data_IF_111853191402
#
_entry.id   IF_111853191402
#
_cell.length_a   1.000
_cell.length_b   1.000
_cell.length_c   1.000
_cell.angle_alpha   90.00
_cell.angle_beta   90.00
_cell.angle_gamma   90.00
#
_symmetry.space_group_name_H-M   'P 1'
#
loop_
_entity.id
_entity.type
_entity.pdbx_description
1 polymer ?
#
# COMPACT_ATOMS: atom_id res chain seq x y z
N UNK A 1 -11.17 -7.33 20.23
CA UNK A 1 -9.75 -6.68 21.03
C UNK A 1 -11.03 -5.36 21.87
N UNK A 2 -10.15 -4.76 22.35
CA UNK A 2 -10.51 -3.10 23.05
C UNK A 2 -11.45 -2.14 21.70
N UNK A 3 -10.76 -2.09 21.14
CA UNK A 3 -11.40 -1.81 19.79
C UNK A 3 -12.12 -2.17 19.04
N UNK A 4 -12.28 -3.28 18.99
CA UNK A 4 -13.65 -4.06 18.09
C UNK A 4 -14.82 -4.18 19.18
N UNK A 5 -14.68 -4.20 20.60
CA UNK A 5 -16.08 -3.90 21.50
C UNK A 5 -16.10 -2.75 21.34
N UNK A 6 -15.27 -1.16 21.28
CA UNK A 6 -16.02 0.25 21.05
C UNK A 6 -16.49 0.68 19.85
N UNK A 7 -15.91 -0.36 18.71
CA UNK A 7 -16.58 -0.17 17.28
C UNK A 7 -18.07 -0.77 17.12
N UNK A 8 -18.17 -2.38 17.58
CA UNK A 8 -19.36 -2.61 18.20
C UNK A 8 -20.49 -1.99 18.85
N UNK A 9 -19.94 -0.71 19.48
CA UNK A 9 -20.86 -0.14 20.60
C UNK A 9 -21.91 0.83 19.89
N UNK A 10 -21.69 1.26 18.18
CA UNK A 10 -22.45 2.16 17.69
C UNK A 10 -22.65 3.38 18.20
N UNK A 11 -21.81 3.56 19.77
CA UNK A 11 -21.79 5.18 20.07
C UNK A 11 -21.29 5.92 19.46
N UNK A 12 -20.70 6.32 18.71
CA UNK A 12 -19.51 6.72 18.13
C UNK A 12 -19.23 6.20 16.46
N UNK A 13 -18.62 7.26 15.82
CA UNK A 13 -17.70 6.85 14.28
C UNK A 13 -17.00 5.52 14.86
N UNK A 14 -16.72 4.68 13.68
CA UNK A 14 -15.94 3.51 14.21
C UNK A 14 -14.50 3.92 13.99
N UNK A 15 -13.64 3.46 15.18
CA UNK A 15 -12.26 3.55 15.15
C UNK A 15 -11.35 2.96 13.92
N UNK A 16 -11.16 3.97 12.64
CA UNK A 16 -9.92 3.18 11.89
C UNK A 16 -8.98 3.51 11.52
N UNK A 17 -7.93 2.46 12.13
CA UNK A 17 -6.60 2.52 12.37
C UNK A 17 -6.21 2.26 10.92
N UNK A 18 -5.12 2.69 10.69
CA UNK A 18 -3.67 2.50 9.28
C UNK A 18 -2.48 2.47 9.93
N UNK A 19 -1.57 1.64 9.35
CA UNK A 19 -0.29 1.71 9.78
C UNK A 19 0.42 1.28 8.46
N UNK A 20 1.40 2.22 8.57
CA UNK A 20 2.73 2.21 7.06
C UNK A 20 3.56 1.86 8.48
N UNK A 21 4.46 0.59 7.07
CA UNK A 21 5.83 0.16 7.93
C UNK A 21 6.77 0.58 6.62
N UNK A 22 8.06 0.99 6.73
CA UNK A 22 9.09 1.31 6.11
C UNK A 22 10.12 0.74 7.07
N UNK A 23 10.95 -0.27 6.28
CA UNK A 23 12.16 -0.18 6.73
C UNK A 23 14.03 0.89 6.07
N UNK A 24 13.85 1.44 6.69
CA UNK A 24 15.63 1.84 5.85
C UNK A 24 16.06 2.81 6.63
N UNK A 25 17.38 3.49 6.32
CA UNK A 25 18.26 4.41 7.00
C UNK A 25 17.25 5.71 7.60
N UNK A 26 17.61 6.18 8.59
CA UNK A 26 17.14 7.07 9.51
C UNK A 26 17.90 7.73 10.59
N UNK A 27 18.22 9.18 10.79
CA UNK A 27 19.14 9.44 12.12
C UNK A 27 18.01 9.19 12.94
N UNK A 28 18.66 9.00 14.40
CA UNK A 28 17.81 8.91 15.54
C UNK A 28 18.65 9.42 16.66
N UNK A 29 18.08 10.92 17.40
CA UNK A 29 18.75 11.10 18.60
C UNK A 29 17.72 12.30 19.09
N UNK A 30 18.81 12.79 20.10
CA UNK A 30 18.24 14.05 20.65
C UNK A 30 17.95 14.89 19.92
N UNK A 31 16.47 15.89 19.42
CA UNK A 31 16.84 16.94 18.65
C UNK A 31 16.15 18.02 19.30
N UNK A 32 16.54 19.17 19.16
CA UNK A 32 16.25 20.18 19.85
C UNK A 32 17.31 21.43 20.28
N UNK A 33 16.58 22.27 21.28
CA UNK A 33 17.73 22.93 21.98
C UNK A 33 17.82 22.57 22.99
N UNK A 34 18.73 23.45 23.77
CA UNK A 34 19.23 23.52 25.10
C UNK A 34 18.23 23.19 26.35
N UNK A 35 16.46 23.89 25.91
CA UNK A 35 15.47 24.00 26.85
C UNK A 35 14.31 23.10 26.41
N UNK A 36 14.76 22.24 25.50
CA UNK A 36 13.70 21.40 24.97
C UNK A 36 14.00 20.40 23.93
N UNK A 37 14.14 19.02 24.51
CA UNK A 37 14.75 18.22 23.78
C UNK A 37 13.75 16.99 23.57
N UNK A 38 13.59 16.63 22.08
CA UNK A 38 12.55 15.70 21.43
C UNK A 38 13.93 14.43 21.44
N UNK A 39 13.42 12.88 21.78
CA UNK A 39 14.10 11.77 21.16
C UNK A 39 13.46 11.36 19.82
N UNK A 40 13.60 11.58 18.86
CA UNK A 40 13.08 11.64 17.79
C UNK A 40 13.80 10.96 16.56
N UNK A 41 13.47 10.38 15.15
CA UNK A 41 13.87 10.03 13.92
C UNK A 41 14.02 10.74 12.77
N UNK A 42 14.86 11.19 12.24
CA UNK A 42 14.89 11.96 11.18
C UNK A 42 15.47 11.24 9.74
N UNK A 43 14.62 11.46 8.33
CA UNK A 43 14.88 10.81 7.21
C UNK A 43 14.17 10.75 6.26
N UNK A 44 14.50 10.45 5.07
CA UNK A 44 13.42 10.14 3.77
C UNK A 44 12.47 8.69 4.28
N UNK A 45 13.11 8.18 5.28
CA UNK A 45 12.41 6.56 5.71
C UNK A 45 11.36 6.78 6.48
N UNK A 46 11.61 7.89 7.48
CA UNK A 46 10.24 8.27 8.39
C UNK A 46 9.02 8.56 7.69
N UNK A 47 9.57 9.94 6.45
CA UNK A 47 8.73 10.34 5.78
C UNK A 47 7.94 9.51 4.72
N UNK A 48 8.88 8.13 4.13
CA UNK A 48 8.14 7.34 3.40
C UNK A 48 7.41 6.37 4.20
N UNK A 49 7.09 6.35 5.50
CA UNK A 49 6.76 5.35 6.61
C UNK A 49 5.14 5.97 6.62
N UNK A 50 5.30 7.22 6.79
CA UNK A 50 3.67 8.15 6.98
C UNK A 50 3.60 8.35 5.65
N UNK A 51 3.97 8.42 4.33
CA UNK A 51 3.24 7.95 2.70
C UNK A 51 2.35 6.45 3.15
N UNK A 52 3.44 5.82 3.49
CA UNK A 52 2.78 4.36 2.90
C UNK A 52 1.43 4.34 4.20
N UNK A 53 1.21 4.82 5.19
CA UNK A 53 0.19 4.81 6.09
C UNK A 53 -0.94 5.84 5.10
N UNK A 54 -0.97 6.51 4.81
CA UNK A 54 -1.89 7.20 3.90
C UNK A 54 -2.39 6.54 3.05
N UNK A 55 -1.42 5.60 2.30
CA UNK A 55 -2.05 5.27 0.92
C UNK A 55 -2.88 3.94 1.46
N UNK A 56 -3.10 3.62 2.48
CA UNK A 56 -4.35 2.46 3.13
C UNK A 56 -5.76 2.98 2.52
N UNK A 57 -5.83 4.42 2.74
CA UNK A 57 -6.97 5.00 2.25
C UNK A 57 -7.38 4.37 1.03
N UNK A 58 -6.47 4.72 -0.14
CA UNK A 58 -6.61 4.49 -1.32
C UNK A 58 -6.88 3.08 -1.82
N UNK A 59 -5.68 2.25 -1.12
CA UNK A 59 -6.07 0.60 -1.44
C UNK A 59 -6.99 0.01 -0.27
N UNK A 60 -7.81 0.65 0.46
CA UNK A 60 -9.02 -0.10 1.62
C UNK A 60 -8.09 -0.97 2.32
N UNK A 61 -6.74 -1.14 2.63
CA UNK A 61 -5.88 -1.70 3.46
C UNK A 61 -5.88 -1.60 4.93
N UNK A 62 -5.66 -2.19 5.71
CA UNK A 62 -5.08 -1.59 6.79
C UNK A 62 -3.69 -1.55 7.68
N UNK A 63 -2.75 -2.31 6.85
CA UNK A 63 -1.67 -2.36 7.01
C UNK A 63 -0.69 -2.25 5.79
N UNK A 64 -0.34 -1.54 5.14
CA UNK A 64 1.04 -1.64 4.44
C UNK A 64 2.12 -1.50 4.44
N UNK A 65 2.99 -2.39 4.21
CA UNK A 65 4.50 -2.55 4.56
C UNK A 65 5.05 -2.41 2.82
N UNK A 66 6.55 -2.05 3.16
CA UNK A 66 7.34 -1.82 1.55
C UNK A 66 8.01 -3.32 1.41
N UNK A 67 8.52 -3.03 0.06
CA UNK A 67 9.39 -4.47 -0.25
C UNK A 67 10.56 -4.56 0.78
N UNK A 68 11.04 -3.52 1.45
CA UNK A 68 12.11 -3.70 2.12
C UNK A 68 11.83 -3.97 3.57
N UNK A 69 10.82 -3.69 4.15
CA UNK A 69 10.70 -4.11 5.51
C UNK A 69 9.91 -5.84 4.90
N UNK A 70 8.80 -5.86 4.27
CA UNK A 70 8.21 -7.39 3.65
C UNK A 70 9.86 -8.26 3.66
N UNK A 71 10.85 -8.04 3.21
CA UNK A 71 12.13 -9.12 2.70
C UNK A 71 12.96 -9.10 4.46
N UNK A 72 12.23 -8.22 5.99
CA UNK A 72 12.74 -8.45 7.01
C UNK A 72 11.30 -9.77 8.05
N UNK A 73 10.54 -9.48 7.22
CA UNK A 73 8.89 -10.25 7.86
C UNK A 73 9.64 -11.73 8.05
N UNK A 74 9.57 -12.28 9.12
CA UNK A 74 9.39 -13.95 9.43
C UNK A 74 8.34 -14.79 8.19
N UNK A 75 8.43 -15.70 7.78
CA UNK A 75 8.14 -16.42 6.83
C UNK A 75 6.59 -16.66 7.02
N UNK A 76 6.19 -16.85 8.53
CA UNK A 76 4.66 -16.71 8.49
C UNK A 76 3.91 -15.79 8.80
N UNK A 77 4.18 -14.57 8.54
CA UNK A 77 3.84 -13.47 7.82
C UNK A 77 2.81 -13.75 6.40
N UNK A 78 1.74 -13.65 6.36
CA UNK A 78 1.05 -13.85 5.16
C UNK A 78 1.08 -12.27 4.45
N UNK A 79 1.48 -12.31 2.91
CA UNK A 79 1.42 -11.15 2.69
C UNK A 79 1.27 -10.86 1.38
N UNK A 80 0.69 -10.07 0.64
CA UNK A 80 0.32 -9.93 -0.91
C UNK A 80 1.08 -8.65 -1.17
N UNK A 81 1.78 -9.04 -2.49
CA UNK A 81 2.35 -8.16 -2.86
C UNK A 81 1.53 -7.01 -3.82
N UNK A 82 0.77 -5.95 -3.24
CA UNK A 82 -0.16 -4.33 -4.06
C UNK A 82 0.03 -4.16 -5.41
N UNK A 83 1.39 -3.71 -5.80
CA UNK A 83 1.71 -3.35 -6.56
C UNK A 83 3.22 -2.43 -6.48
N UNK A 84 2.85 -1.73 -7.23
CA UNK A 84 4.36 -0.36 -7.02
C UNK A 84 3.98 0.64 -6.82
N UNK A 85 4.55 1.69 -6.21
CA UNK A 85 4.04 3.39 -6.10
C UNK A 85 5.42 3.70 -6.54
N UNK A 86 4.68 5.46 -6.91
CA UNK A 86 6.00 6.30 -7.34
C UNK A 86 6.01 7.52 -5.97
N UNK A 87 7.27 7.21 -5.53
CA UNK A 87 7.17 8.36 -4.59
C UNK A 87 7.62 9.63 -4.88
N UNK A 88 7.44 10.89 -4.64
CA UNK A 88 7.78 12.13 -4.97
C UNK A 88 9.20 11.98 -4.16
N UNK A 89 10.10 12.16 -5.28
CA UNK A 89 11.38 12.27 -4.45
C UNK A 89 12.61 11.05 -4.80
N UNK A 90 11.55 10.02 -5.45
CA UNK A 90 12.49 8.96 -5.28
C UNK A 90 12.87 8.23 -6.87
N UNK A 91 13.75 7.80 -7.18
CA UNK A 91 14.03 7.87 -8.80
C UNK A 91 13.60 6.20 -8.73
N UNK A 92 13.57 5.35 -8.13
CA UNK A 92 13.40 3.73 -8.16
C UNK A 92 11.81 4.05 -7.24
N UNK A 93 10.64 3.09 -8.12
CA UNK A 93 9.38 2.74 -7.50
C UNK A 93 9.61 2.01 -6.11
N UNK A 94 8.11 2.11 -5.48
CA UNK A 94 9.06 1.41 -3.95
C UNK A 94 7.52 0.38 -3.96
N UNK A 95 7.90 -1.16 -3.89
CA UNK A 95 6.62 -2.10 -3.96
C UNK A 95 5.85 -2.19 -2.31
N UNK A 96 4.70 -2.25 -2.56
CA UNK A 96 3.68 -2.32 -1.18
C UNK A 96 3.36 -4.01 -1.19
N UNK A 97 3.03 -4.11 0.06
CA UNK A 97 2.34 -5.12 0.68
C UNK A 97 1.68 -5.47 1.51
N UNK A 98 0.27 -5.42 1.55
CA UNK A 98 -0.72 -5.79 2.41
C UNK A 98 -0.52 -6.73 3.44
N UNK A 99 -0.65 -7.31 4.25
CA UNK A 99 -0.73 -8.46 5.42
C UNK A 99 -1.76 -8.69 5.90
N UNK A 100 -2.03 -9.92 6.21
CA UNK A 100 -2.94 -10.52 6.44
C UNK A 100 -3.10 -11.84 7.53
N UNK A 101 -4.14 -12.03 8.42
CA UNK A 101 -4.26 -13.14 9.33
C UNK A 101 -4.31 -14.66 8.57
N UNK A 102 -5.11 -14.66 7.55
CA UNK A 102 -5.52 -16.02 7.08
C UNK A 102 -5.25 -15.92 5.39
N UNK A 103 -4.84 -17.03 4.86
CA UNK A 103 -4.33 -16.57 3.61
C UNK A 103 -5.57 -16.37 2.81
N UNK A 104 -5.35 -15.53 1.44
CA UNK A 104 -6.20 -14.95 0.46
C UNK A 104 -5.81 -15.96 -1.16
N UNK A 105 -7.14 -16.42 -0.89
CA UNK A 105 -7.40 -17.80 -2.14
C UNK A 105 -7.54 -16.82 -3.27
N UNK A 106 -7.70 -15.27 -3.26
CA UNK A 106 -7.40 -14.86 -4.66
C UNK A 106 -5.97 -14.10 -4.92
N UNK A 107 -4.82 -14.59 -4.17
CA UNK A 107 -3.74 -14.68 -4.02
C UNK A 107 -2.89 -14.29 -5.83
N UNK A 108 -3.26 -15.81 -6.14
CA UNK A 108 -2.69 -16.21 -7.05
C UNK A 108 -3.04 -15.14 -8.60
N UNK A 109 -4.82 -15.13 -8.59
CA UNK A 109 -4.92 -14.06 -9.85
C UNK A 109 -4.76 -12.64 -9.45
N UNK A 110 -4.67 -12.71 -8.25
CA UNK A 110 -4.16 -10.54 -7.84
C UNK A 110 -2.77 -10.76 -8.58
N UNK A 111 -2.08 -11.75 -8.59
CA UNK A 111 -0.46 -11.78 -8.95
C UNK A 111 -0.56 -11.74 -10.60
N UNK A 112 -1.50 -12.31 -11.22
CA UNK A 112 -1.90 -12.80 -12.64
C UNK A 112 -2.23 -10.99 -13.07
N UNK A 113 -2.99 -10.49 -12.63
CA UNK A 113 -3.79 -9.10 -12.78
C UNK A 113 -2.37 -7.86 -12.70
N UNK A 114 -1.95 -8.01 -11.51
CA UNK A 114 -0.58 -7.10 -11.70
C UNK A 114 0.20 -7.11 -12.71
N UNK A 115 0.55 -8.89 -13.22
CA UNK A 115 1.57 -9.39 -14.34
C UNK A 115 1.40 -8.24 -15.82
N UNK A 116 -0.39 -8.85 -16.02
CA UNK A 116 -1.27 -8.04 -16.82
C UNK A 116 -0.89 -6.54 -17.05
N UNK A 117 -1.37 -6.00 -15.30
CA UNK A 117 -1.52 -4.52 -15.47
C UNK A 117 0.14 -4.02 -16.28
N UNK A 118 1.55 -4.88 -15.96
CA UNK A 118 2.67 -4.12 -16.20
C UNK A 118 2.90 -4.21 -17.60
N UNK A 119 2.51 -5.58 -17.95
CA UNK A 119 2.07 -5.82 -19.49
C UNK A 119 1.77 -5.05 -20.61
N UNK A 120 0.81 -4.21 -20.04
CA UNK A 120 0.01 -3.31 -20.24
C UNK A 120 -1.06 -4.11 -21.37
N UNK A 121 -1.26 -5.45 -20.90
CA UNK A 121 -2.91 -6.20 -21.28
C UNK A 121 -3.92 -5.39 -20.34
N UNK A 122 -4.42 -4.59 -20.66
CA UNK A 122 -5.52 -3.89 -20.44
C UNK A 122 -6.60 -5.03 -19.87
N UNK A 123 -7.07 -5.34 -21.28
CA UNK A 123 -8.56 -6.21 -21.22
C UNK A 123 -8.66 -7.51 -19.92
N UNK A 124 -7.24 -7.92 -19.46
CA UNK A 124 -6.52 -9.16 -19.06
C UNK A 124 -6.66 -8.73 -17.51
N UNK A 125 -5.99 -7.41 -17.58
CA UNK A 125 -5.97 -6.96 -16.12
C UNK A 125 -7.20 -6.47 -15.33
N UNK A 126 -7.90 -5.69 -15.92
CA UNK A 126 -9.67 -5.14 -15.82
C UNK A 126 -10.33 -6.34 -15.22
N UNK A 127 -10.16 -7.79 -16.14
CA UNK A 127 -11.27 -8.49 -15.67
C UNK A 127 -10.53 -9.28 -14.36
N UNK A 128 -9.36 -9.54 -14.60
CA UNK A 128 -8.92 -10.09 -13.18
C UNK A 128 -8.91 -9.24 -11.92
N UNK A 129 -8.91 -8.14 -11.83
CA UNK A 129 -9.05 -7.14 -10.67
C UNK A 129 -10.45 -7.43 -10.31
N UNK A 130 -11.40 -7.30 -11.82
CA UNK A 130 -12.62 -7.68 -11.42
C UNK A 130 -13.34 -8.38 -10.58
N UNK A 131 -12.77 -9.64 -10.67
CA UNK A 131 -12.80 -10.79 -10.47
C UNK A 131 -12.61 -11.08 -9.51
N UNK A 132 -11.07 -10.50 -8.98
CA UNK A 132 -11.11 -10.67 -7.44
C UNK A 132 -11.45 -9.86 -7.02
N UNK A 133 -11.91 -8.12 -6.92
CA UNK A 133 -12.76 -8.09 -6.10
C UNK A 133 -14.38 -7.98 -5.78
N UNK A 134 -14.70 -8.91 -6.42
CA UNK A 134 -15.74 -9.94 -6.40
C UNK A 134 -15.62 -10.95 -5.39
N UNK A 135 -14.29 -11.84 -5.32
CA UNK A 135 -14.49 -12.45 -4.46
C UNK A 135 -13.78 -12.50 -3.42
N UNK A 136 -12.59 -11.38 -3.27
CA UNK A 136 -12.09 -11.47 -1.92
C UNK A 136 -12.22 -9.27 -1.64
N UNK A 137 -13.60 -9.53 -0.72
CA UNK A 137 -13.86 -8.38 0.00
C UNK A 137 -12.83 -7.29 0.42
N UNK A 138 -11.88 -7.92 1.13
CA UNK A 138 -10.75 -7.22 1.56
C UNK A 138 -9.47 -6.73 0.26
N UNK A 139 -9.94 -6.98 -1.07
CA UNK A 139 -9.20 -6.70 -2.26
C UNK A 139 -10.26 -5.86 -2.92
N UNK A 140 -11.14 -5.55 -2.65
CA UNK A 140 -12.60 -5.08 -3.61
C UNK A 140 -12.12 -3.35 -3.72
N UNK A 141 -11.30 -2.45 -2.92
CA UNK A 141 -10.99 -1.11 -3.18
C UNK A 141 -9.93 -0.94 -3.78
N UNK A 142 -8.73 -2.04 -3.70
CA UNK A 142 -7.64 -2.14 -4.14
C UNK A 142 -7.60 -2.29 -5.83
N UNK A 143 -8.76 -3.70 -6.18
CA UNK A 143 -8.94 -4.08 -7.59
C UNK A 143 -9.53 -2.26 -8.34
N UNK A 144 -10.76 -2.07 -7.94
CA UNK A 144 -11.27 -0.60 -7.98
C UNK A 144 -10.50 0.48 -8.49
N UNK A 145 -9.28 0.57 -7.48
CA UNK A 145 -8.24 1.40 -7.53
C UNK A 145 -7.45 1.02 -8.86
N UNK A 146 -7.26 -0.28 -9.22
CA UNK A 146 -6.38 -0.29 -10.52
C UNK A 146 -7.45 -0.38 -11.46
N UNK A 147 -8.36 -0.56 -11.62
CA UNK A 147 -9.61 -0.40 -12.78
C UNK A 147 -9.38 0.86 -13.01
N UNK A 148 -9.68 1.77 -12.37
CA UNK A 148 -9.94 3.24 -12.58
C UNK A 148 -8.39 3.58 -12.91
N UNK A 149 -7.59 2.90 -12.49
CA UNK A 149 -5.75 3.42 -12.73
C UNK A 149 -5.82 3.06 -14.47
N UNK A 150 -6.36 1.95 -14.74
CA UNK A 150 -6.07 1.39 -16.15
C UNK A 150 -6.71 2.10 -17.17
N UNK A 151 -7.91 3.18 -16.88
CA UNK A 151 -9.07 3.44 -17.47
C UNK A 151 -8.01 5.19 -17.60
N UNK A 152 -7.57 5.59 -16.71
CA UNK A 152 -6.73 7.00 -17.13
C UNK A 152 -5.68 6.64 -17.95
N UNK A 153 -4.75 5.40 -17.48
CA UNK A 153 -3.92 5.30 -18.39
C UNK A 153 -4.13 4.52 -19.63
N UNK A 154 -5.48 4.47 -20.17
CA UNK A 154 -5.71 4.10 -21.92
C UNK A 154 -6.08 5.69 -22.23
N UNK A 155 -6.71 6.68 -21.33
CA UNK A 155 -6.30 7.95 -22.08
C UNK A 155 -4.96 9.05 -22.16
N UNK A 156 -4.67 7.86 -21.01
CA UNK A 156 -3.21 8.91 -21.08
C UNK A 156 -2.05 7.73 -20.80
N UNK A 157 -1.32 7.29 -22.08
CA UNK A 157 -0.74 5.88 -21.98
C UNK A 157 0.39 6.25 -21.04
N UNK A 158 0.92 5.29 -20.86
CA UNK A 158 2.58 5.63 -20.21
C UNK A 158 3.79 5.57 -20.37
N UNK A 159 4.81 6.05 -20.53
CA UNK A 159 6.06 6.27 -20.96
C UNK A 159 6.51 4.87 -21.14
N UNK A 160 7.28 4.65 -21.67
CA UNK A 160 7.86 3.04 -22.27
C UNK A 160 8.83 2.61 -21.15
N UNK A 161 9.15 3.52 -19.98
CA UNK A 161 10.69 2.73 -18.92
C UNK A 161 9.53 2.74 -17.89
N UNK A 162 7.84 2.99 -17.55
CA UNK A 162 7.15 2.63 -17.01
C UNK A 162 7.34 1.04 -16.29
N UNK A 163 7.00 0.84 -15.43
CA UNK A 163 7.52 -0.56 -14.72
C UNK A 163 6.21 -1.03 -14.13
N UNK A 164 4.84 -0.45 -14.49
CA UNK A 164 3.49 -0.78 -13.71
C UNK A 164 3.46 -0.08 -12.17
N UNK A 165 3.83 1.10 -12.18
CA UNK A 165 4.25 1.54 -11.02
C UNK A 165 2.68 2.95 -10.72
N UNK A 166 1.97 3.06 -9.85
CA UNK A 166 1.52 3.77 -9.20
C UNK A 166 1.39 5.41 -8.99
N UNK A 167 0.99 6.69 -9.47
CA UNK A 167 1.39 7.91 -8.71
C UNK A 167 0.36 8.01 -8.09
N UNK A 168 0.59 8.74 -7.13
CA UNK A 168 -0.17 9.08 -6.04
C UNK A 168 -0.44 10.61 -5.90
N UNK A 169 -0.81 11.48 -6.59
CA UNK A 169 -0.79 13.28 -6.15
C UNK A 169 -0.99 13.58 -4.70
N UNK A 170 -0.16 14.55 -4.24
CA UNK A 170 -0.90 14.80 -3.04
C UNK A 170 -2.04 15.91 -3.30
N UNK A 171 -3.26 15.46 -2.06
CA UNK A 171 -3.78 16.66 -1.64
C UNK A 171 -3.38 17.33 -0.54
#
# INVERSE_FOLDING_TARGET
TEIETFNASDRFPPLKTRFGIHTGPMVVGNLGSARRFDFTAIGDSVNLASRVEGLNKAFGTTILVTDATRARLAPAVLSLKLGLIRVVGKTQPVGLHTLFRDPVAEAPRWEEALASFCARDWEVAVRSFEQVGRQESRLAQAAALYQNQIQRLRETPPPPAWQGEIVFDRK
#
